data_IF_545139738449
#
_entry.id   IF_545139738449
#
_cell.length_a   1.000
_cell.length_b   1.000
_cell.length_c   1.000
_cell.angle_alpha   90.00
_cell.angle_beta   90.00
_cell.angle_gamma   90.00
#
_symmetry.space_group_name_H-M   'P 1'
#
loop_
_entity.id
_entity.type
_entity.pdbx_description
1 polymer ?
#
# COMPACT_ATOMS: atom_id res chain seq x y z
N UNK A 1 12.91 12.31 13.38
CA UNK A 1 13.25 11.17 13.82
C UNK A 1 12.20 10.71 13.81
N UNK A 2 11.40 10.25 13.03
CA UNK A 2 9.88 9.20 13.57
C UNK A 2 10.91 8.12 14.08
N UNK A 3 10.50 7.98 15.51
CA UNK A 3 10.90 6.45 15.97
C UNK A 3 9.23 6.05 16.91
N UNK A 4 8.92 4.84 16.24
CA UNK A 4 8.16 4.29 16.46
C UNK A 4 8.50 3.12 17.80
N UNK A 5 7.79 3.27 18.95
CA UNK A 5 8.12 2.44 20.35
C UNK A 5 7.89 1.43 19.93
N UNK A 6 8.24 0.23 20.04
CA UNK A 6 7.71 -1.25 19.91
C UNK A 6 6.22 -1.50 21.20
N UNK A 7 5.26 -1.74 20.44
CA UNK A 7 3.97 -2.20 20.91
C UNK A 7 4.00 -3.42 20.01
N UNK A 8 2.32 -3.70 20.37
CA UNK A 8 1.62 -5.37 19.67
C UNK A 8 1.11 -3.94 18.26
N UNK A 9 1.46 -4.36 17.28
CA UNK A 9 1.17 -3.66 15.79
C UNK A 9 -0.11 -4.65 15.29
N UNK A 10 -1.26 -3.59 14.58
CA UNK A 10 -1.64 -4.24 13.79
C UNK A 10 -1.08 -4.48 12.43
N UNK A 11 -1.64 -5.67 11.96
CA UNK A 11 -0.79 -5.55 10.62
C UNK A 11 -2.44 -6.71 9.70
N UNK A 12 -2.29 -5.63 8.26
CA UNK A 12 -3.39 -6.12 7.15
C UNK A 12 -2.45 -6.59 5.97
N UNK A 13 -2.82 -7.76 5.59
CA UNK A 13 -2.24 -8.27 4.49
C UNK A 13 -3.51 -9.01 3.53
N UNK A 14 -2.58 -8.86 2.16
CA UNK A 14 -3.79 -9.73 1.25
C UNK A 14 -2.39 -10.25 0.82
N UNK A 15 -2.64 -11.77 0.36
CA UNK A 15 -1.86 -12.89 0.02
C UNK A 15 -2.81 -13.95 -0.82
N UNK A 16 -2.15 -13.87 -1.96
CA UNK A 16 -3.08 -14.18 -3.14
C UNK A 16 -2.71 -15.56 -3.61
N UNK A 17 -3.68 -16.32 -3.43
CA UNK A 17 -3.52 -18.06 -3.80
C UNK A 17 -3.83 -18.34 -5.39
N UNK A 18 -2.99 -18.67 -5.66
CA UNK A 18 -2.83 -19.35 -7.44
C UNK A 18 -4.16 -20.14 -7.65
N UNK A 19 -4.90 -19.66 -8.55
CA UNK A 19 -6.46 -19.48 -9.12
C UNK A 19 -7.08 -18.23 -8.47
N UNK A 20 -7.19 -17.34 -7.73
CA UNK A 20 -7.94 -16.38 -7.59
C UNK A 20 -7.31 -15.04 -8.81
N UNK A 21 -8.22 -14.46 -8.73
CA UNK A 21 -7.87 -13.11 -9.59
C UNK A 21 -6.75 -12.11 -9.43
N UNK A 22 -6.00 -11.79 -10.19
CA UNK A 22 -4.50 -11.16 -8.73
C UNK A 22 -4.98 -9.90 -8.58
N UNK A 23 -5.07 -9.44 -7.65
CA UNK A 23 -5.39 -7.71 -7.56
C UNK A 23 -4.70 -6.95 -8.04
N UNK A 24 -5.44 -6.10 -8.87
CA UNK A 24 -4.99 -5.43 -9.27
C UNK A 24 -5.16 -4.11 -9.10
N UNK A 25 -4.43 -3.14 -8.85
CA UNK A 25 -4.03 -1.70 -8.56
C UNK A 25 -4.03 -1.07 -10.66
N UNK A 26 -5.41 -1.03 -11.20
CA UNK A 26 -5.21 -0.19 -12.59
C UNK A 26 -5.89 1.60 -12.40
N UNK A 27 -4.63 2.24 -13.33
CA UNK A 27 -5.15 3.62 -13.54
C UNK A 27 -6.45 3.47 -14.29
N UNK A 28 -7.53 3.37 -13.93
CA UNK A 28 -9.23 3.80 -14.87
C UNK A 28 -9.47 2.65 -16.00
N UNK A 29 -10.35 1.81 -15.71
CA UNK A 29 -10.91 0.85 -16.51
C UNK A 29 -11.47 1.30 -17.43
N UNK A 30 -11.56 0.34 -18.69
CA UNK A 30 -12.86 0.37 -19.81
C UNK A 30 -14.56 0.27 -18.96
N UNK A 31 -14.71 1.47 -19.56
CA UNK A 31 -16.66 1.10 -19.45
C UNK A 31 -16.77 1.13 -21.22
N UNK A 32 -17.30 -0.03 -21.60
CA UNK A 32 -17.92 -0.24 -22.73
C UNK A 32 -18.88 0.46 -23.01
N UNK A 33 -18.54 1.42 -24.16
CA UNK A 33 -19.57 2.17 -24.24
C UNK A 33 -20.07 2.00 -25.79
N UNK A 34 -21.04 1.47 -25.67
CA UNK A 34 -21.95 1.76 -27.37
C UNK A 34 -21.62 3.05 -27.74
N UNK A 35 -21.79 2.92 -29.07
CA UNK A 35 -21.86 3.80 -30.33
C UNK A 35 -22.65 5.08 -29.94
N UNK A 36 -22.17 6.00 -29.78
CA UNK A 36 -23.04 7.22 -30.43
C UNK A 36 -21.94 8.28 -30.79
N UNK A 37 -22.25 8.12 -32.68
CA UNK A 37 -21.40 9.31 -32.92
C UNK A 37 -22.05 11.01 -32.52
N UNK A 38 -20.83 11.34 -31.95
CA UNK A 38 -20.96 12.89 -31.79
C UNK A 38 -19.48 13.50 -31.99
N UNK A 39 -19.31 14.07 -33.00
CA UNK A 39 -18.16 14.90 -33.01
C UNK A 39 -18.18 15.78 -31.66
N UNK A 40 -17.10 15.90 -30.83
CA UNK A 40 -16.79 17.03 -29.64
C UNK A 40 -15.42 16.75 -29.51
N UNK A 41 -14.77 17.74 -29.68
CA UNK A 41 -13.20 18.16 -29.20
C UNK A 41 -12.99 17.19 -27.93
N UNK A 42 -11.96 16.62 -27.80
CA UNK A 42 -11.52 15.41 -26.68
C UNK A 42 -10.49 16.38 -26.50
N UNK A 43 -10.94 17.40 -25.17
CA UNK A 43 -9.61 16.96 -23.74
C UNK A 43 -9.44 15.83 -23.65
N UNK A 44 -8.18 15.05 -23.81
CA UNK A 44 -7.55 13.99 -24.05
C UNK A 44 -7.90 13.83 -22.05
N UNK A 45 -8.10 12.83 -22.14
CA UNK A 45 -8.22 11.78 -20.75
C UNK A 45 -7.02 11.32 -20.93
N UNK A 46 -5.79 11.69 -20.18
CA UNK A 46 -4.64 10.63 -20.27
C UNK A 46 -5.26 9.57 -19.61
N UNK A 47 -5.34 8.88 -20.07
CA UNK A 47 -5.58 6.99 -19.56
C UNK A 47 -4.54 6.84 -18.94
N UNK A 48 -4.36 6.67 -17.88
CA UNK A 48 -3.33 6.26 -17.08
C UNK A 48 -2.89 4.93 -17.51
N UNK A 49 -1.66 4.82 -18.36
CA UNK A 49 -0.87 3.17 -18.49
C UNK A 49 -0.43 2.73 -17.73
N UNK A 50 -0.84 2.39 -16.94
CA UNK A 50 -0.39 1.07 -15.65
C UNK A 50 -1.12 0.83 -15.28
N UNK A 51 -0.23 -0.38 -14.42
CA UNK A 51 -1.03 -1.79 -13.34
C UNK A 51 0.27 -2.22 -12.59
N UNK A 52 -0.41 -2.55 -11.48
CA UNK A 52 0.58 -3.24 -10.21
C UNK A 52 -0.32 -4.24 -9.77
N UNK A 53 -0.26 -5.89 -9.79
CA UNK A 53 -0.75 -6.76 -9.65
C UNK A 53 0.25 -7.41 -8.47
N UNK A 54 0.13 -8.04 -7.49
CA UNK A 54 0.35 -9.06 -6.02
C UNK A 54 0.18 -8.82 -5.44
N UNK A 55 0.80 -8.76 -4.19
CA UNK A 55 0.76 -9.00 -2.83
C UNK A 55 1.13 -7.40 -1.97
N UNK A 56 0.37 -7.41 -0.84
CA UNK A 56 0.42 -6.00 -0.20
C UNK A 56 0.77 -6.21 1.08
N UNK A 57 1.50 -5.71 2.27
CA UNK A 57 1.38 -5.83 3.17
C UNK A 57 1.37 -4.56 3.65
N UNK A 58 1.16 -4.57 5.41
CA UNK A 58 0.82 -3.00 6.35
C UNK A 58 1.28 -3.19 7.53
N UNK A 59 1.55 -2.39 8.33
CA UNK A 59 2.24 -2.70 9.77
C UNK A 59 2.10 -0.99 10.18
N UNK A 60 1.74 -1.02 11.44
CA UNK A 60 1.42 -0.23 12.19
C UNK A 60 1.45 0.13 13.67
N UNK A 61 1.64 0.96 14.53
CA UNK A 61 2.01 0.87 15.69
C UNK A 61 0.71 1.51 16.85
N UNK A 62 -0.21 0.78 16.04
CA UNK A 62 -1.65 0.78 16.61
C UNK A 62 -1.72 -0.61 17.61
N UNK A 63 -2.18 -0.46 18.87
CA UNK A 63 -2.55 -1.42 19.99
C UNK A 63 -3.97 -2.69 19.61
N UNK A 64 -4.56 -1.83 18.47
CA UNK A 64 -5.94 -3.00 18.31
C UNK A 64 -5.99 -2.87 16.95
N UNK A 65 -6.95 -3.23 16.31
CA UNK A 65 -7.32 -3.64 14.94
C UNK A 65 -7.33 -2.26 14.53
N UNK A 66 -6.91 -1.91 13.07
CA UNK A 66 -6.59 -0.06 12.74
C UNK A 66 -7.76 0.38 12.90
N UNK A 67 -7.79 1.37 13.97
CA UNK A 67 -8.71 2.65 14.06
C UNK A 67 -9.24 3.28 13.11
N UNK A 68 -8.34 2.95 11.72
CA UNK A 68 -8.50 4.63 10.44
C UNK A 68 -9.66 3.69 9.63
N UNK A 69 -9.61 2.11 9.86
CA UNK A 69 -11.12 1.32 9.13
C UNK A 69 -12.27 2.21 9.46
N UNK A 70 -12.58 2.88 10.76
CA UNK A 70 -13.80 3.20 10.87
C UNK A 70 -13.93 4.59 11.36
N UNK A 71 -12.53 5.25 10.72
CA UNK A 71 -12.50 6.62 11.01
C UNK A 71 -11.87 7.31 12.60
N UNK A 72 -11.78 6.22 13.17
CA UNK A 72 -11.63 6.72 14.49
C UNK A 72 -10.06 6.87 14.92
N UNK A 73 -9.43 7.73 15.55
CA UNK A 73 -7.98 8.32 16.05
C UNK A 73 -7.43 7.42 16.17
N UNK A 74 -6.09 6.81 16.06
CA UNK A 74 -5.22 5.46 16.52
C UNK A 74 -5.11 5.94 18.32
N UNK A 75 -4.60 4.44 18.52
CA UNK A 75 -4.41 4.40 19.72
C UNK A 75 -3.71 5.16 20.44
N UNK A 76 -2.38 5.32 19.87
CA UNK A 76 -1.53 6.09 20.34
C UNK A 76 -1.31 7.93 20.48
N UNK A 77 -2.50 8.21 19.43
CA UNK A 77 -2.33 9.73 18.80
C UNK A 77 -2.48 9.81 18.00
N UNK A 78 -1.23 9.09 17.35
CA UNK A 78 -0.43 9.48 16.31
C UNK A 78 -0.48 7.92 15.15
N UNK A 79 -0.04 7.99 14.20
CA UNK A 79 -0.25 6.70 12.92
C UNK A 79 1.54 6.69 12.51
N UNK A 80 1.89 6.00 13.14
CA UNK A 80 2.75 5.48 11.97
C UNK A 80 2.81 4.23 11.50
N UNK A 81 2.45 4.05 10.22
CA UNK A 81 2.15 2.91 9.11
C UNK A 81 3.49 2.83 8.01
N UNK A 82 4.11 1.73 8.26
CA UNK A 82 4.58 0.69 6.45
C UNK A 82 3.54 0.51 5.53
N UNK A 83 3.33 0.72 4.40
CA UNK A 83 2.95 0.00 3.36
C UNK A 83 3.60 -0.47 2.56
N UNK A 84 3.62 -1.69 1.67
CA UNK A 84 4.64 -2.31 0.87
C UNK A 84 3.79 -3.32 0.17
N UNK A 85 4.28 -3.32 -1.00
CA UNK A 85 3.39 -3.85 -2.69
C UNK A 85 4.89 -4.96 -3.02
N UNK A 86 4.65 -5.99 -2.84
CA UNK A 86 5.30 -6.80 -3.99
C UNK A 86 4.81 -7.15 -5.06
N UNK A 87 5.53 -7.07 -6.39
CA UNK A 87 4.77 -6.69 -7.65
C UNK A 87 5.21 -7.77 -8.23
N UNK A 88 4.45 -8.80 -8.31
CA UNK A 88 4.13 -10.09 -8.97
C UNK A 88 3.96 -10.02 -10.58
N UNK A 89 3.30 -8.79 -11.37
CA UNK A 89 2.73 -8.16 -12.55
C UNK A 89 2.54 -7.08 -12.47
N UNK A 90 3.53 -6.27 -13.24
CA UNK A 90 3.23 -4.69 -13.14
C UNK A 90 3.98 -4.20 -14.35
N UNK A 91 3.30 -2.81 -14.73
CA UNK A 91 4.29 -1.66 -16.16
C UNK A 91 3.46 -0.62 -15.89
N UNK A 92 4.67 0.26 -16.38
CA UNK A 92 4.13 1.71 -16.27
C UNK A 92 4.59 2.40 -18.25
N UNK A 93 3.53 2.53 -18.58
CA UNK A 93 4.07 2.55 -20.26
C UNK A 93 4.74 0.97 -20.65
N UNK A 94 6.00 1.08 -21.67
CA UNK A 94 6.54 0.06 -21.86
C UNK A 94 7.37 0.03 -20.44
N UNK A 95 7.50 0.59 -19.53
CA UNK A 95 8.57 0.15 -18.21
C UNK A 95 7.87 -0.91 -17.51
N UNK A 96 8.16 -2.43 -17.49
CA UNK A 96 8.30 -3.52 -17.06
C UNK A 96 8.84 -3.47 -15.27
N UNK A 97 7.34 -3.29 -14.58
CA UNK A 97 7.98 -3.33 -13.05
C UNK A 97 7.88 -4.78 -12.09
N UNK A 98 7.76 -5.99 -13.03
CA UNK A 98 7.52 -7.52 -12.41
C UNK A 98 8.52 -7.86 -11.65
N UNK A 99 8.45 -8.06 -10.47
CA UNK A 99 9.78 -8.51 -9.40
C UNK A 99 9.89 -7.26 -8.45
N UNK A 100 9.53 -6.10 -9.22
CA UNK A 100 10.32 -5.37 -7.89
C UNK A 100 9.20 -5.25 -6.94
N UNK A 101 9.98 -4.56 -5.86
CA UNK A 101 8.99 -4.09 -4.14
C UNK A 101 8.76 -2.86 -4.16
N UNK A 102 8.01 -2.06 -3.52
CA UNK A 102 7.62 -0.69 -3.25
C UNK A 102 7.43 -0.41 -1.99
N UNK A 103 7.79 0.79 -1.08
CA UNK A 103 7.15 0.57 0.15
C UNK A 103 6.92 2.15 0.59
N UNK A 104 5.80 2.47 1.19
CA UNK A 104 5.65 3.57 1.58
C UNK A 104 5.39 3.66 3.17
N UNK A 105 6.02 4.52 3.74
CA UNK A 105 6.15 4.98 5.39
C UNK A 105 5.35 6.27 5.17
N UNK A 106 4.26 5.82 6.37
CA UNK A 106 3.27 7.31 6.58
C UNK A 106 3.12 7.57 7.99
N UNK A 107 3.21 8.40 8.51
CA UNK A 107 2.64 8.98 9.91
C UNK A 107 2.23 10.20 10.06
N UNK A 108 0.65 10.38 10.51
CA UNK A 108 -0.07 11.09 10.37
C UNK A 108 -0.07 11.55 12.33
N UNK A 109 -0.90 12.50 12.65
CA UNK A 109 -0.86 12.55 14.14
C UNK A 109 -2.43 13.42 13.98
N UNK A 110 -2.93 12.31 15.26
CA UNK A 110 -4.29 12.14 15.40
C UNK A 110 -4.74 10.99 13.74
N UNK A 111 -6.09 12.27 13.31
CA UNK A 111 -7.15 10.90 12.77
C UNK A 111 -6.26 11.10 11.40
N UNK A 112 -6.38 9.64 10.68
CA UNK A 112 -5.84 9.77 9.43
C UNK A 112 -6.20 10.01 8.42
N UNK A 113 -7.80 10.38 8.19
CA UNK A 113 -8.74 10.87 7.53
C UNK A 113 -8.70 12.38 7.05
N UNK A 114 -7.86 12.95 8.62
CA UNK A 114 -7.64 14.54 8.55
C UNK A 114 -6.84 14.82 7.91
N UNK A 115 -6.11 14.13 7.07
CA UNK A 115 -4.45 13.92 6.11
C UNK A 115 -3.30 14.54 7.14
N UNK A 116 -3.00 16.06 6.41
CA UNK A 116 -1.22 16.17 6.76
C UNK A 116 -0.60 15.10 6.60
N UNK A 117 -0.23 13.77 6.37
CA UNK A 117 0.77 12.76 6.32
C UNK A 117 1.57 13.73 5.90
N UNK A 118 2.86 12.97 6.83
CA UNK A 118 4.25 12.76 6.07
C UNK A 118 4.68 11.67 5.92
N UNK A 119 5.12 11.60 4.69
CA UNK A 119 5.09 10.27 3.99
C UNK A 119 6.87 9.96 3.18
N UNK A 120 7.35 8.85 3.17
CA UNK A 120 8.62 8.81 2.74
C UNK A 120 8.65 7.62 1.71
N UNK A 121 9.48 7.47 0.49
CA UNK A 121 9.24 6.53 -0.48
C UNK A 121 10.00 5.69 -0.30
N UNK A 122 10.29 4.21 -0.17
CA UNK A 122 11.54 3.13 -0.60
C UNK A 122 10.83 2.32 -1.47
N UNK A 123 12.06 2.43 -2.92
CA UNK A 123 11.69 1.91 -4.16
C UNK A 123 13.18 0.79 -3.60
N UNK A 124 12.49 -0.20 -4.65
CA UNK A 124 13.42 -1.74 -4.74
C UNK A 124 15.11 -0.88 -5.11
N UNK A 125 15.92 -1.42 -4.53
CA UNK A 125 17.22 -1.26 -4.71
C UNK A 125 17.65 -1.89 -6.19
N UNK A 126 17.01 -3.12 -6.60
CA UNK A 126 17.41 -3.47 -8.02
C UNK A 126 16.66 -2.89 -8.90
N UNK A 127 15.83 -1.64 -9.07
CA UNK A 127 15.10 -1.18 -9.78
C UNK A 127 16.09 0.13 -10.57
N UNK A 128 15.90 -0.19 -11.83
CA UNK A 128 17.00 0.79 -12.97
C UNK A 128 16.02 2.43 -12.58
N UNK A 129 16.53 3.12 -13.55
CA UNK A 129 16.30 4.37 -12.95
C UNK A 129 14.60 4.93 -13.81
N UNK A 130 14.62 3.76 -14.82
CA UNK A 130 13.19 4.21 -15.07
C UNK A 130 11.89 3.45 -14.84
N UNK A 131 12.40 2.39 -13.93
CA UNK A 131 11.69 1.47 -12.76
C UNK A 131 11.55 2.14 -12.18
N UNK A 132 12.36 3.18 -11.83
CA UNK A 132 12.18 4.06 -10.16
C UNK A 132 11.44 4.82 -10.20
N UNK A 133 11.70 5.88 -11.71
CA UNK A 133 10.60 6.63 -11.85
C UNK A 133 9.19 6.64 -12.11
N UNK A 134 8.96 4.88 -12.70
CA UNK A 134 7.57 4.70 -12.60
C UNK A 134 6.92 4.44 -11.17
N UNK A 135 7.71 3.50 -10.31
CA UNK A 135 7.15 3.41 -9.28
C UNK A 135 6.99 4.74 -8.48
N UNK A 136 8.02 6.03 -8.71
CA UNK A 136 8.35 6.69 -7.89
C UNK A 136 6.41 7.28 -8.53
N UNK A 137 6.36 7.62 -9.75
CA UNK A 137 5.03 8.49 -10.20
C UNK A 137 3.55 7.74 -9.77
N UNK A 138 3.88 5.93 -9.94
CA UNK A 138 2.60 5.47 -8.93
C UNK A 138 2.04 5.44 -7.75
N UNK A 139 3.30 5.37 -7.08
CA UNK A 139 2.97 4.99 -5.36
C UNK A 139 2.78 6.84 -4.87
N UNK A 140 2.94 7.62 -5.68
CA UNK A 140 3.01 8.97 -5.60
C UNK A 140 1.72 9.77 -5.09
N UNK A 141 1.30 8.61 -6.41
CA UNK A 141 -0.37 9.30 -7.39
C UNK A 141 -0.55 9.79 -8.39
N UNK A 142 1.07 10.53 -8.91
CA UNK A 142 0.91 11.27 -10.17
C UNK A 142 0.50 10.77 -10.95
N UNK A 143 0.33 9.09 -11.17
CA UNK A 143 0.23 8.49 -12.63
C UNK A 143 -1.52 8.12 -12.53
N UNK A 144 -1.83 9.25 -11.67
CA UNK A 144 -3.57 9.12 -11.55
C UNK A 144 -3.94 7.49 -10.89
N UNK A 145 -5.37 6.85 -11.04
CA UNK A 145 -5.76 6.02 -10.59
C UNK A 145 -6.28 6.14 -9.34
N UNK A 146 -6.00 5.17 -8.18
CA UNK A 146 -6.68 4.77 -7.35
C UNK A 146 -5.71 5.76 -5.75
N UNK A 147 -4.41 5.47 -6.00
CA UNK A 147 -3.79 6.54 -5.43
C UNK A 147 -3.68 7.47 -5.83
N UNK A 148 -4.22 8.55 -6.50
CA UNK A 148 -4.72 9.72 -6.73
C UNK A 148 -5.49 10.45 -5.76
N UNK A 149 -6.31 9.37 -5.03
CA UNK A 149 -7.36 9.63 -4.04
C UNK A 149 -6.96 9.66 -2.40
N UNK A 150 -5.43 9.37 -2.54
CA UNK A 150 -4.86 9.24 -1.07
C UNK A 150 -4.03 10.68 -1.24
N UNK A 151 -3.21 10.69 -2.25
CA UNK A 151 -2.71 11.96 -2.51
C UNK A 151 -2.92 13.74 -1.72
N UNK A 152 -4.33 13.37 -1.65
CA UNK A 152 -4.77 14.67 -1.18
C UNK A 152 -4.26 14.58 0.68
N UNK A 153 -4.63 13.53 1.04
CA UNK A 153 -4.37 13.53 2.48
C UNK A 153 -2.47 14.01 2.34
N UNK A 154 -1.44 13.61 2.12
CA UNK A 154 -0.08 14.28 2.22
C UNK A 154 -0.06 15.31 2.41
N UNK A 155 0.90 15.82 3.42
CA UNK A 155 0.92 17.23 3.52
C UNK A 155 2.64 17.69 3.15
N UNK A 156 3.56 16.74 3.36
CA UNK A 156 4.80 16.78 3.53
C UNK A 156 5.41 15.27 2.70
N UNK A 157 6.14 15.54 2.16
CA UNK A 157 6.89 14.31 1.29
C UNK A 157 8.66 14.05 1.89
N UNK A 158 8.91 13.20 2.13
CA UNK A 158 10.29 13.39 3.16
C UNK A 158 11.43 13.06 2.14
N UNK A 159 10.92 11.86 0.91
CA UNK A 159 11.47 11.76 0.16
C UNK A 159 11.32 10.69 -0.47
N UNK A 160 12.79 10.06 -1.62
CA UNK A 160 12.24 8.77 -1.93
C UNK A 160 13.52 8.31 -2.26
N UNK A 161 13.81 6.77 -1.61
CA UNK A 161 15.22 6.91 -1.67
C UNK A 161 14.95 4.74 -2.21
N UNK A 162 16.19 4.39 -2.79
CA UNK A 162 16.66 3.15 -3.28
C UNK A 162 16.85 2.36 -1.96
N UNK A 163 15.87 1.31 -1.60
CA UNK A 163 16.12 0.56 -0.57
C UNK A 163 16.05 -1.15 -0.91
N UNK A 164 16.71 -2.02 0.06
CA UNK A 164 16.41 -3.65 0.17
C UNK A 164 14.87 -3.73 0.67
N UNK A 165 14.27 -4.54 -0.24
CA UNK A 165 12.77 -4.44 0.60
C UNK A 165 12.41 -6.08 0.83
N UNK A 166 12.02 -6.49 1.44
CA UNK A 166 11.31 -8.05 1.12
C UNK A 166 10.57 -8.06 2.41
N UNK A 167 9.89 -9.23 1.27
CA UNK A 167 8.51 -9.42 1.46
C UNK A 167 8.23 -10.78 1.61
N UNK A 168 7.59 -11.98 2.71
CA UNK A 168 7.10 -13.17 2.38
C UNK A 168 6.23 -13.20 3.17
N UNK A 169 5.52 -14.19 2.82
CA UNK A 169 4.01 -15.03 3.47
C UNK A 169 3.90 -16.45 2.91
N UNK A 170 3.20 -17.29 4.11
CA UNK A 170 3.63 -18.36 3.79
C UNK A 170 1.42 -19.18 3.76
N UNK A 171 0.85 -17.39 3.82
CA UNK A 171 -0.49 -17.77 4.11
C UNK A 171 -1.01 -17.76 5.37
N UNK A 172 -0.54 -17.54 6.59
CA UNK A 172 -0.47 -17.33 7.65
C UNK A 172 0.35 -16.20 8.30
N UNK A 173 1.42 -16.18 8.18
CA UNK A 173 2.59 -15.65 8.75
C UNK A 173 2.58 -15.23 7.49
N UNK A 174 3.36 -13.72 7.77
CA UNK A 174 3.69 -12.76 6.83
C UNK A 174 5.23 -11.79 7.77
N UNK A 175 6.02 -11.69 6.82
CA UNK A 175 7.13 -10.76 7.74
C UNK A 175 7.40 -9.60 6.24
N UNK A 176 7.51 -8.22 6.73
CA UNK A 176 8.49 -7.24 5.79
C UNK A 176 9.38 -6.72 6.38
N UNK A 177 10.71 -6.59 5.59
CA UNK A 177 11.56 -5.71 6.30
C UNK A 177 11.83 -4.92 5.26
N UNK A 178 12.72 -3.76 5.59
CA UNK A 178 13.27 -2.83 4.70
C UNK A 178 14.67 -2.79 5.33
N UNK A 179 15.95 -3.28 4.55
CA UNK A 179 17.11 -3.42 5.39
C UNK A 179 17.77 -2.29 6.33
N UNK A 180 17.71 -1.71 7.30
CA UNK A 180 18.49 -1.15 8.46
C UNK A 180 16.85 0.12 8.98
N UNK A 181 15.93 0.03 8.12
CA UNK A 181 14.65 0.96 8.45
C UNK A 181 13.60 0.35 9.15
N UNK A 182 13.07 -1.30 8.31
CA UNK A 182 11.73 -1.42 8.82
C UNK A 182 11.95 -2.50 9.31
N UNK A 183 11.29 -3.45 10.17
CA UNK A 183 10.87 -4.77 10.48
C UNK A 183 9.65 -5.14 10.89
N UNK A 184 8.79 -6.04 10.76
CA UNK A 184 7.52 -6.41 11.58
C UNK A 184 7.00 -8.12 10.98
N UNK A 185 7.09 -8.98 12.13
CA UNK A 185 6.37 -10.04 11.59
C UNK A 185 5.21 -9.95 12.51
N UNK A 186 4.65 -11.01 11.53
CA UNK A 186 3.04 -10.67 12.06
C UNK A 186 2.08 -12.18 11.49
N UNK A 187 1.13 -12.66 12.39
CA UNK A 187 0.65 -14.00 12.15
C UNK A 187 -0.91 -13.51 11.33
N UNK A 188 -1.99 -13.92 10.98
CA UNK A 188 -3.02 -13.97 10.64
C UNK A 188 -4.24 -14.11 11.62
N UNK A 189 -5.07 -13.37 12.63
CA UNK A 189 -5.78 -13.67 13.52
C UNK A 189 -6.60 -15.00 13.19
N UNK A 190 -6.55 -15.72 13.32
CA UNK A 190 -8.01 -17.35 13.09
C UNK A 190 -9.06 -16.12 13.98
N UNK A 191 -9.98 -16.70 13.02
CA UNK A 191 -11.51 -16.35 13.52
C UNK A 191 -12.10 -18.04 13.85
N UNK A 192 -13.94 -17.70 14.48
CA UNK A 192 -14.07 -18.76 15.36
C UNK A 192 -14.68 -20.18 13.99
N UNK A 193 -14.65 -19.81 13.14
CA UNK A 193 -14.79 -20.88 12.27
C UNK A 193 -13.52 -21.70 11.44
N UNK A 194 -12.85 -21.31 11.88
CA UNK A 194 -11.16 -21.48 11.37
C UNK A 194 -10.59 -20.87 9.85
N UNK A 195 -10.98 -19.92 9.84
CA UNK A 195 -10.85 -18.94 8.72
C UNK A 195 -10.63 -17.94 8.90
N UNK A 196 -9.25 -17.03 8.77
CA UNK A 196 -8.62 -15.84 9.02
C UNK A 196 -9.98 -14.67 9.46
N UNK A 197 -9.72 -13.64 10.12
CA UNK A 197 -10.58 -12.78 10.42
C UNK A 197 -10.30 -11.74 9.47
N UNK A 198 -11.04 -11.20 8.60
CA UNK A 198 -10.97 -9.99 7.18
C UNK A 198 -11.82 -8.90 7.43
N UNK A 199 -10.87 -7.57 6.98
CA UNK A 199 -11.63 -6.62 6.65
C UNK A 199 -11.92 -6.06 5.34
N UNK A 200 -13.12 -5.55 4.92
CA UNK A 200 -13.75 -5.13 3.78
C UNK A 200 -13.88 -4.06 3.68
N UNK A 201 -13.95 -3.52 2.57
CA UNK A 201 -14.44 -2.05 2.53
C UNK A 201 -13.85 -1.14 3.21
N UNK A 202 -12.48 -1.28 3.64
CA UNK A 202 -11.22 -0.04 3.84
C UNK A 202 -11.54 1.27 3.14
N UNK A 203 -11.66 2.10 3.93
CA UNK A 203 -12.11 3.65 3.44
C UNK A 203 -11.07 4.15 3.31
N UNK A 204 -9.86 3.79 3.53
CA UNK A 204 -8.38 4.62 3.44
C UNK A 204 -7.56 3.57 2.76
N UNK A 205 -8.16 2.24 1.80
CA UNK A 205 -7.79 0.98 1.46
C UNK A 205 -6.44 1.91 0.45
N UNK A 206 -5.42 1.69 0.52
CA UNK A 206 -4.40 1.58 -0.83
C UNK A 206 -4.66 0.31 -2.22
N UNK A 207 -5.40 -0.40 -1.61
CA UNK A 207 -5.98 -1.44 -2.49
C UNK A 207 -7.81 -1.82 -2.39
N UNK A 208 -8.66 -0.65 -3.18
CA UNK A 208 -9.58 -0.79 -3.07
C UNK A 208 -10.26 -2.53 -3.54
N UNK A 209 -11.29 -2.61 -2.74
CA UNK A 209 -12.31 -3.69 -3.43
C UNK A 209 -11.76 -5.10 -3.34
N UNK A 210 -10.93 -4.91 -2.39
CA UNK A 210 -10.32 -6.15 -1.97
C UNK A 210 -10.45 -6.23 -0.13
N UNK A 211 -10.47 -7.76 0.28
CA UNK A 211 -10.59 -7.70 2.37
C UNK A 211 -9.04 -7.76 2.26
N UNK A 212 -9.10 -7.57 3.71
CA UNK A 212 -8.17 -7.28 4.13
C UNK A 212 -7.34 -8.71 5.19
N UNK A 213 -6.88 -9.51 5.16
CA UNK A 213 -6.43 -10.22 6.55
C UNK A 213 -5.86 -9.26 7.61
N UNK A 214 -6.57 -9.52 8.90
CA UNK A 214 -6.20 -9.47 9.98
C UNK A 214 -5.15 -9.89 10.11
N UNK A 215 -4.06 -9.46 10.90
CA UNK A 215 -2.57 -10.14 11.56
C UNK A 215 -2.61 -9.20 12.93
N UNK A 216 -1.77 -9.99 13.63
CA UNK A 216 -0.95 -9.38 15.04
C UNK A 216 0.57 -9.62 14.85
N UNK A 217 0.93 -8.75 15.62
CA UNK A 217 2.41 -8.63 15.59
C UNK A 217 3.28 -7.67 16.69
N UNK A 218 4.34 -9.04 17.54
CA UNK A 218 4.66 -8.44 18.46
C UNK A 218 5.51 -7.76 18.10
N UNK A 219 5.76 -7.27 17.24
CA UNK A 219 7.57 -6.28 16.92
C UNK A 219 7.00 -5.81 15.62
N UNK A 220 7.02 -3.95 15.61
CA UNK A 220 6.80 -3.05 14.75
C UNK A 220 8.19 -2.24 14.97
N UNK A 221 9.10 -2.58 14.48
CA UNK A 221 10.54 -1.43 14.20
C UNK A 221 9.94 -0.06 12.76
N UNK A 222 10.38 1.02 13.13
CA UNK A 222 10.64 1.74 12.23
C UNK A 222 11.79 2.90 13.10
N UNK A 223 12.67 2.99 12.19
CA UNK A 223 13.82 3.79 12.18
C UNK A 223 14.24 4.92 11.12
N UNK A 224 13.45 5.27 10.67
CA UNK A 224 13.50 6.53 9.46
C UNK A 224 13.29 7.83 9.89
N UNK A 225 13.40 8.69 8.73
CA UNK A 225 13.29 10.37 9.00
C UNK A 225 12.95 10.93 10.43
#
# INVERSE_FOLDING_TARGET
KIRGKQSASVCLAIDYKKGDRPIALVGNGLRTCRRATVSRIQRGIVMSDWKVAGKYFEACNCEAICPCIVFSPPTTGECIAVLAWQIEEGHHGDTDLSGLNAALAAHAVGNMKDGNWRVALYIDSDADEAQASAIGAIFSGQAGGHLENLAPLIGEVLGAKPASISLKSDGKRFSMSIDGIMSSEYGSIEGQGGGDVEVSGHPLAPVPGVAFKIGRSDQFKFNDY
#
